data_IF_353137974219
#
_entry.id   IF_353137974219
#
_cell.length_a   1.000
_cell.length_b   1.000
_cell.length_c   1.000
_cell.angle_alpha   90.00
_cell.angle_beta   90.00
_cell.angle_gamma   90.00
#
_symmetry.space_group_name_H-M   'P 1'
#
loop_
_entity.id
_entity.type
_entity.pdbx_description
1 polymer ?
#
# COMPACT_ATOMS: atom_id res chain seq x y z
N UNK A 1 -16.04 -41.37 5.34
CA UNK A 1 -15.49 -40.84 3.91
C UNK A 1 -14.15 -40.46 3.38
N UNK A 2 -13.29 -41.30 2.86
CA UNK A 2 -12.46 -41.07 2.41
C UNK A 2 -11.88 -40.19 0.86
N UNK A 3 -11.83 -39.02 1.10
CA UNK A 3 -11.30 -38.13 -0.41
C UNK A 3 -10.17 -38.65 -0.80
N UNK A 4 -10.00 -39.12 -2.07
CA UNK A 4 -8.99 -39.52 -2.54
C UNK A 4 -8.59 -38.33 -3.96
N UNK A 5 -7.58 -37.52 -3.44
CA UNK A 5 -6.74 -36.39 -4.27
C UNK A 5 -6.07 -37.40 -5.31
N UNK A 6 -6.29 -37.13 -6.21
CA UNK A 6 -4.67 -37.60 -7.28
C UNK A 6 -4.24 -36.62 -8.42
N UNK A 7 -3.34 -35.86 -8.25
CA UNK A 7 -2.73 -35.32 -8.97
C UNK A 7 -1.97 -35.87 -9.96
N UNK A 8 -1.44 -35.21 -11.03
CA UNK A 8 -0.77 -35.88 -12.27
C UNK A 8 0.44 -34.64 -12.27
N UNK A 9 1.52 -34.93 -12.66
CA UNK A 9 2.43 -34.34 -13.09
C UNK A 9 2.24 -32.72 -14.32
N UNK A 10 1.54 -33.47 -15.11
CA UNK A 10 0.47 -32.19 -16.13
C UNK A 10 0.03 -31.06 -15.06
N UNK A 11 -0.76 -30.88 -14.05
CA UNK A 11 -1.04 -30.51 -12.92
C UNK A 11 -0.29 -29.29 -12.72
N UNK A 12 0.93 -29.77 -12.28
CA UNK A 12 2.46 -28.50 -11.70
C UNK A 12 2.54 -28.31 -12.95
N UNK A 13 2.73 -28.48 -14.38
CA UNK A 13 3.03 -27.92 -15.42
C UNK A 13 1.95 -27.08 -15.38
N UNK A 14 0.33 -26.78 -15.84
CA UNK A 14 -0.36 -25.87 -15.90
C UNK A 14 -0.77 -25.14 -15.01
N UNK A 15 -0.47 -25.50 -13.60
CA UNK A 15 -0.07 -24.22 -12.34
C UNK A 15 1.08 -22.81 -12.79
N UNK A 16 2.08 -24.11 -13.27
CA UNK A 16 3.70 -23.47 -13.16
C UNK A 16 3.44 -22.38 -14.38
N UNK A 17 2.34 -22.43 -15.77
CA UNK A 17 1.95 -22.01 -16.16
C UNK A 17 1.40 -20.51 -16.00
N UNK A 18 0.44 -20.99 -15.14
CA UNK A 18 -1.16 -20.04 -14.84
C UNK A 18 -0.24 -19.00 -14.31
N UNK A 19 0.47 -19.61 -12.82
CA UNK A 19 1.14 -18.73 -12.54
C UNK A 19 2.02 -17.20 -12.73
N UNK A 20 2.80 -17.75 -13.99
CA UNK A 20 3.57 -17.10 -14.96
C UNK A 20 3.01 -15.78 -15.40
N UNK A 21 1.75 -16.38 -15.88
CA UNK A 21 0.73 -15.61 -16.71
C UNK A 21 -0.03 -14.49 -15.90
N UNK A 22 -0.39 -14.73 -14.63
CA UNK A 22 -1.25 -13.96 -13.92
C UNK A 22 -0.52 -13.37 -12.47
N UNK A 23 0.22 -13.95 -11.97
CA UNK A 23 0.64 -13.52 -10.69
C UNK A 23 1.64 -12.06 -10.76
N UNK A 24 2.11 -11.87 -11.88
CA UNK A 24 2.07 -10.38 -11.85
C UNK A 24 1.39 -8.90 -11.86
N UNK A 25 0.07 -9.65 -12.35
CA UNK A 25 -1.21 -8.43 -12.27
C UNK A 25 -1.48 -9.20 -11.15
N UNK A 26 -2.07 -9.83 -10.54
CA UNK A 26 -2.27 -10.27 -9.17
C UNK A 26 -1.62 -9.70 -7.84
N UNK A 27 -0.50 -9.56 -7.98
CA UNK A 27 0.52 -8.67 -7.23
C UNK A 27 0.10 -7.03 -7.31
N UNK A 28 0.34 -6.74 -8.50
CA UNK A 28 0.30 -5.16 -9.52
C UNK A 28 -1.40 -4.84 -8.21
N UNK A 29 -1.91 -5.73 -8.59
CA UNK A 29 -3.69 -5.25 -7.43
C UNK A 29 -3.40 -4.88 -6.20
N UNK A 30 -2.83 -5.77 -5.61
CA UNK A 30 -2.31 -5.90 -4.24
C UNK A 30 -1.89 -5.09 -3.99
N UNK A 31 -0.44 -4.16 -4.75
CA UNK A 31 0.42 -3.17 -4.57
C UNK A 31 -0.07 -2.12 -4.60
N UNK A 32 -1.08 -1.70 -5.57
CA UNK A 32 -1.65 -0.58 -5.87
C UNK A 32 -2.65 -0.60 -4.61
N UNK A 33 -3.59 -1.82 -4.88
CA UNK A 33 -4.60 -1.71 -3.38
C UNK A 33 -4.22 -0.72 -1.95
N UNK A 34 -2.68 -1.64 -1.74
CA UNK A 34 -2.28 -1.23 -0.35
C UNK A 34 -1.78 0.34 -0.29
N UNK A 35 -1.28 0.78 -1.43
CA UNK A 35 -0.69 2.39 -1.30
C UNK A 35 -2.10 2.88 -1.44
N UNK A 36 -3.17 2.77 -2.35
CA UNK A 36 -4.23 3.74 -2.38
C UNK A 36 -4.62 3.58 -0.82
N UNK A 37 -4.66 2.22 0.08
CA UNK A 37 -5.22 2.40 1.19
C UNK A 37 -4.32 2.97 2.81
N UNK A 38 -2.67 2.84 2.34
CA UNK A 38 -1.86 3.43 2.93
C UNK A 38 -2.54 4.76 3.05
N UNK A 39 -2.63 5.32 1.72
CA UNK A 39 -2.12 7.03 1.28
C UNK A 39 -4.14 7.59 2.01
N UNK A 40 -4.78 6.79 2.13
CA UNK A 40 -6.07 7.09 2.57
C UNK A 40 -5.87 7.34 4.29
N UNK A 41 -4.93 6.10 5.15
CA UNK A 41 -4.71 5.91 6.50
C UNK A 41 -3.48 7.43 6.83
N UNK A 42 -2.71 7.75 5.75
CA UNK A 42 -2.21 8.60 5.85
C UNK A 42 -2.78 10.30 5.85
N UNK A 43 -3.42 10.22 5.16
CA UNK A 43 -4.43 11.40 4.99
C UNK A 43 -5.47 11.65 6.21
N UNK A 44 -5.54 10.41 6.84
CA UNK A 44 -6.66 10.53 7.77
C UNK A 44 -5.72 10.99 9.07
N UNK A 45 -4.49 10.60 9.42
CA UNK A 45 -3.58 11.12 10.26
C UNK A 45 -3.59 12.69 9.95
N UNK A 46 -3.01 12.82 8.62
CA UNK A 46 -2.83 14.66 8.26
C UNK A 46 -4.25 15.46 8.79
N UNK A 47 -5.24 15.09 8.45
CA UNK A 47 -6.23 15.46 8.68
C UNK A 47 -6.71 15.76 10.37
N UNK A 48 -6.13 15.05 11.17
CA UNK A 48 -6.59 15.22 13.05
C UNK A 48 -4.92 16.01 12.90
N UNK A 49 -3.89 16.08 12.56
CA UNK A 49 -3.25 16.85 13.17
C UNK A 49 -2.69 18.22 12.90
N UNK A 50 -3.12 18.27 11.43
CA UNK A 50 -2.77 19.62 10.70
C UNK A 50 -3.15 20.67 10.94
N UNK A 51 -3.73 20.94 12.29
CA UNK A 51 -4.51 22.13 12.85
C UNK A 51 -5.32 23.01 11.50
N UNK A 52 -5.38 24.29 12.10
CA UNK A 52 -5.88 25.67 11.38
C UNK A 52 -5.23 25.77 10.14
N UNK A 53 -3.39 25.42 10.32
CA UNK A 53 -2.36 26.28 9.53
C UNK A 53 -2.08 25.17 8.17
N UNK A 54 -2.17 24.41 8.75
CA UNK A 54 -1.93 22.99 7.88
C UNK A 54 -3.43 22.35 6.63
N UNK A 55 -4.40 23.20 6.69
CA UNK A 55 -5.55 23.11 6.11
C UNK A 55 -5.65 21.87 4.79
N UNK A 56 -4.32 22.77 4.13
CA UNK A 56 -4.22 22.06 2.69
C UNK A 56 -3.37 20.81 2.87
N UNK A 57 -2.81 20.66 3.60
CA UNK A 57 -1.95 19.51 3.92
C UNK A 57 -2.57 18.10 3.93
N UNK A 58 -3.47 17.80 4.14
CA UNK A 58 -4.47 16.62 4.29
C UNK A 58 -4.63 16.19 2.55
N UNK A 59 -5.01 17.68 1.97
CA UNK A 59 -5.27 17.51 0.47
C UNK A 59 -3.99 17.28 -0.64
N UNK A 60 -2.86 17.55 -0.12
CA UNK A 60 -1.87 17.21 -1.07
C UNK A 60 -0.92 15.62 -1.36
N UNK A 61 -2.01 14.23 -0.39
CA UNK A 61 -1.64 13.62 -0.15
C UNK A 61 -2.01 12.96 -1.56
N UNK A 62 -1.59 11.87 -2.20
CA UNK A 62 -1.48 11.56 -3.34
C UNK A 62 -0.66 10.15 -3.70
N UNK A 63 -0.80 9.30 -4.39
CA UNK A 63 -0.99 7.72 -5.08
C UNK A 63 -0.04 8.23 -6.29
N UNK A 64 1.23 7.77 -6.17
CA UNK A 64 1.89 7.43 -7.67
C UNK A 64 2.29 5.93 -7.99
N UNK A 65 2.24 5.64 -9.28
CA UNK A 65 3.13 4.47 -9.68
C UNK A 65 4.59 4.66 -10.48
N UNK A 66 4.88 3.84 -9.55
CA UNK A 66 6.76 3.74 -9.74
C UNK A 66 6.89 2.89 -10.55
N UNK A 67 6.57 1.53 -10.58
CA UNK A 67 6.69 0.61 -11.50
C UNK A 67 5.76 -0.42 -11.58
N UNK A 68 6.11 -1.72 -12.29
CA UNK A 68 4.72 -2.64 -11.99
C UNK A 68 4.02 -2.95 -10.48
N UNK A 69 5.37 -3.27 -9.88
CA UNK A 69 4.87 -3.78 -8.34
C UNK A 69 5.65 -2.57 -7.65
N UNK A 70 5.56 -1.27 -7.87
CA UNK A 70 5.93 -0.56 -7.38
C UNK A 70 5.04 0.96 -6.92
N UNK A 71 4.58 1.33 -5.97
CA UNK A 71 3.79 2.17 -6.16
C UNK A 71 4.15 3.11 -4.87
N UNK A 72 4.07 4.47 -4.84
CA UNK A 72 4.60 5.56 -3.55
C UNK A 72 3.16 6.14 -3.29
N UNK A 73 3.23 6.68 -2.25
CA UNK A 73 2.28 7.60 -1.71
C UNK A 73 2.61 8.57 -0.44
N UNK A 74 2.16 9.48 -0.65
CA UNK A 74 2.26 10.79 0.74
C UNK A 74 2.25 12.34 0.15
N UNK A 75 2.36 13.42 0.70
CA UNK A 75 2.16 14.69 0.55
C UNK A 75 3.03 14.89 -1.13
N UNK A 76 2.61 14.98 -1.83
CA UNK A 76 3.03 16.01 -3.07
C UNK A 76 3.59 17.22 -2.83
N UNK A 77 4.91 17.50 -3.03
CA UNK A 77 5.41 18.63 -2.81
C UNK A 77 5.32 19.91 -3.83
N UNK A 78 4.54 19.23 -5.06
CA UNK A 78 4.19 20.24 -6.19
C UNK A 78 3.01 20.99 -5.42
N UNK A 79 2.09 20.30 -4.65
CA UNK A 79 0.52 20.57 -3.85
C UNK A 79 0.61 21.70 -3.03
N UNK A 80 0.41 22.98 -2.85
CA UNK A 80 -0.39 23.62 -1.23
C UNK A 80 -0.36 22.42 -0.43
N UNK A 81 0.78 22.85 0.32
CA UNK A 81 0.56 21.74 1.99
C UNK A 81 0.43 23.05 3.23
N UNK A 82 0.65 24.71 2.88
CA UNK A 82 1.10 25.37 3.08
C UNK A 82 2.03 25.73 3.56
N UNK A 83 2.74 26.94 4.28
CA UNK A 83 4.03 27.37 4.40
C UNK A 83 4.98 26.61 5.18
N UNK A 84 5.02 25.33 5.79
CA UNK A 84 5.80 24.56 6.87
C UNK A 84 5.97 22.97 6.74
N UNK A 85 6.77 22.84 7.14
CA UNK A 85 7.09 21.38 7.42
C UNK A 85 6.38 20.41 8.41
N UNK A 86 5.27 19.47 7.35
CA UNK A 86 4.37 18.82 8.36
C UNK A 86 5.03 17.86 9.06
N UNK A 87 5.69 16.60 8.09
CA UNK A 87 5.95 14.88 8.63
C UNK A 87 6.90 15.12 10.00
N UNK A 88 7.94 16.41 9.78
CA UNK A 88 8.83 16.59 10.79
C UNK A 88 8.44 17.70 11.90
N UNK A 89 7.83 18.36 11.84
CA UNK A 89 7.07 18.98 12.40
C UNK A 89 8.27 20.76 12.04
N UNK A 90 8.43 21.50 13.33
CA UNK A 90 8.90 22.26 13.54
C UNK A 90 9.17 23.22 15.17
N UNK A 91 9.76 24.13 15.36
CA UNK A 91 9.71 24.83 16.71
C UNK A 91 8.79 25.12 17.34
N UNK A 92 7.56 25.30 15.97
CA UNK A 92 6.23 25.67 16.79
C UNK A 92 4.81 25.46 16.68
N UNK A 93 5.47 23.23 15.91
CA UNK A 93 4.40 22.71 15.63
C UNK A 93 4.78 21.40 16.30
N UNK A 94 4.43 20.19 16.45
CA UNK A 94 5.01 19.18 17.02
C UNK A 94 5.16 18.28 15.82
N UNK A 95 5.90 17.02 15.90
CA UNK A 95 5.87 16.14 14.78
C UNK A 95 4.74 15.47 14.36
N UNK A 96 4.48 15.26 13.00
CA UNK A 96 2.96 14.86 12.68
C UNK A 96 3.29 13.01 12.75
N UNK A 97 4.48 12.65 11.74
CA UNK A 97 4.63 11.25 11.56
C UNK A 97 3.69 10.66 11.07
N UNK A 98 2.67 11.26 10.41
CA UNK A 98 1.32 10.77 9.41
C UNK A 98 1.65 10.05 8.70
N UNK A 99 2.88 9.72 7.98
CA UNK A 99 3.55 8.41 7.10
C UNK A 99 3.76 7.08 7.63
N UNK A 100 4.88 7.51 8.28
CA UNK A 100 5.57 6.32 9.67
C UNK A 100 4.45 5.60 10.38
N UNK A 101 3.40 6.50 11.37
CA UNK A 101 1.98 5.75 11.87
C UNK A 101 1.18 4.91 10.66
N UNK A 102 0.54 5.43 8.87
CA UNK A 102 0.42 4.59 8.27
C UNK A 102 1.27 3.55 7.81
N UNK A 103 2.82 3.75 7.68
CA UNK A 103 3.38 2.21 7.67
C UNK A 103 3.15 1.51 8.50
N UNK A 104 3.39 1.45 9.71
CA UNK A 104 3.22 1.11 11.18
C UNK A 104 1.81 0.05 10.91
N UNK A 105 0.30 0.42 10.05
CA UNK A 105 -0.45 -0.33 9.95
C UNK A 105 -0.61 -0.60 8.90
N UNK A 106 -0.32 -0.15 8.00
CA UNK A 106 -0.70 -0.73 6.26
C UNK A 106 0.65 -1.73 5.62
N UNK A 107 1.98 -1.53 6.52
CA UNK A 107 2.76 -2.57 6.54
C UNK A 107 2.60 -3.93 6.33
N UNK A 108 2.14 -4.36 7.65
CA UNK A 108 1.91 -6.34 8.02
C UNK A 108 0.79 -6.35 7.81
N UNK A 109 -0.44 -5.15 6.73
CA UNK A 109 -1.16 -5.60 6.08
C UNK A 109 -0.69 -6.28 4.68
N UNK A 110 0.18 -5.13 4.05
CA UNK A 110 0.71 -5.49 2.70
C UNK A 110 1.35 -6.67 2.95
N UNK A 111 2.29 -7.42 3.73
CA UNK A 111 2.55 -8.36 3.86
C UNK A 111 1.93 -9.44 3.84
N UNK A 112 0.77 -9.65 4.79
CA UNK A 112 -0.36 -10.26 4.52
C UNK A 112 -1.05 -10.61 3.41
N UNK A 113 -1.25 -9.12 2.54
CA UNK A 113 -2.39 -9.58 1.53
C UNK A 113 -1.16 -10.06 0.23
N UNK A 114 0.15 -9.55 0.04
CA UNK A 114 0.83 -10.51 -0.47
C UNK A 114 0.92 -11.87 -0.61
N UNK A 115 1.14 -12.60 1.03
CA UNK A 115 1.21 -13.78 1.13
C UNK A 115 -0.13 -14.72 0.50
N UNK A 116 -1.73 -14.03 0.76
CA UNK A 116 -2.53 -14.60 0.85
C UNK A 116 -2.31 -14.91 -0.94
N UNK A 117 -1.70 -14.28 -2.01
CA UNK A 117 -1.71 -13.97 -3.49
C UNK A 117 -1.02 -14.75 -4.19
N UNK A 118 0.12 -15.08 -2.78
CA UNK A 118 1.53 -16.21 -2.98
C UNK A 118 1.02 -17.42 -3.37
N UNK A 119 0.16 -18.08 -1.92
CA UNK A 119 -0.30 -18.82 -1.16
C UNK A 119 -1.60 -19.45 -2.04
N UNK A 120 -2.22 -18.77 -2.19
CA UNK A 120 -3.29 -18.83 -3.71
C UNK A 120 -2.49 -19.59 -4.58
N UNK A 121 -1.66 -19.27 -5.00
CA UNK A 121 -0.57 -19.63 -6.62
C UNK A 121 -0.67 -20.89 -6.69
N UNK A 122 -0.60 -21.61 -5.64
CA UNK A 122 -0.34 -23.32 -5.49
C UNK A 122 -1.09 -23.77 -5.22
N UNK A 123 -2.59 -23.57 -5.61
CA UNK A 123 -3.75 -24.82 -5.34
C UNK A 123 -5.12 -24.23 -6.01
#
# INVERSE_FOLDING_TARGET
>A
MRIKVEHHIGDLYDDMVRIVTTAPLDLEDVVRSNAYQGNRIARDFAKQSAGKHGKLYPNAFSTERNGLHSWEYGPDAAKPQGAMSFERGSRNQPYHGDLAKSADLIGPKFAHDVGEVIDGLFW
#
